data_IF_142655461630
#
_entry.id   IF_142655461630
#
_cell.length_a   1.000
_cell.length_b   1.000
_cell.length_c   1.000
_cell.angle_alpha   90.00
_cell.angle_beta   90.00
_cell.angle_gamma   90.00
#
_symmetry.space_group_name_H-M   'P 1'
#
loop_
_entity.id
_entity.type
_entity.pdbx_description
1 polymer ?
#
# COMPACT_ATOMS: atom_id res chain seq x y z
N UNK A 1 -19.52 36.10 -0.12
CA UNK A 1 -18.96 35.02 -1.55
C UNK A 1 -19.22 34.01 -0.46
N UNK A 2 -19.77 32.99 -1.13
CA UNK A 2 -19.59 31.51 -0.43
C UNK A 2 -18.41 30.87 -0.45
N UNK A 3 -18.15 29.78 0.21
CA UNK A 3 -17.21 28.87 0.31
C UNK A 3 -17.31 28.18 -0.97
N UNK A 4 -15.85 27.32 -1.21
CA UNK A 4 -16.49 26.14 -2.75
C UNK A 4 -16.60 25.01 -1.52
N UNK A 5 -17.84 24.34 -2.65
CA UNK A 5 -17.93 22.93 -2.09
C UNK A 5 -16.91 21.84 -1.69
N UNK A 6 -15.31 22.40 -2.41
CA UNK A 6 -14.58 21.34 -2.23
C UNK A 6 -13.22 22.12 -2.16
N UNK A 7 -12.17 21.59 -1.36
CA UNK A 7 -11.02 22.12 -1.53
C UNK A 7 -10.11 22.32 -2.80
N UNK A 8 -9.44 22.90 -3.12
CA UNK A 8 -8.39 22.91 -4.63
C UNK A 8 -7.50 21.87 -3.99
N UNK A 9 -7.22 21.05 -3.19
CA UNK A 9 -6.44 20.40 -2.68
C UNK A 9 -6.80 19.01 -2.31
N UNK A 10 -6.21 17.68 -2.78
CA UNK A 10 -7.15 16.56 -1.96
C UNK A 10 -6.19 15.57 -1.80
N UNK A 11 -6.17 14.28 -0.75
CA UNK A 11 -5.21 13.70 -0.48
C UNK A 11 -4.96 12.73 -1.27
N UNK A 12 -4.25 12.00 -1.68
CA UNK A 12 -4.01 10.58 -2.92
C UNK A 12 -4.67 9.62 -1.86
N UNK A 13 -5.40 8.76 -2.71
CA UNK A 13 -6.37 7.46 -1.90
C UNK A 13 -5.25 6.46 -1.65
N UNK A 14 -5.16 6.12 -0.22
CA UNK A 14 -4.07 5.24 -0.22
C UNK A 14 -4.10 3.93 -0.31
N UNK A 15 -5.20 3.39 -1.10
CA UNK A 15 -5.71 2.08 -1.55
C UNK A 15 -5.03 1.89 -3.07
N UNK A 16 -5.39 3.09 -3.56
CA UNK A 16 -5.38 3.07 -5.17
C UNK A 16 -3.41 3.52 -5.04
N UNK A 17 -2.74 4.31 -3.94
CA UNK A 17 -1.24 4.42 -5.07
C UNK A 17 -0.44 2.97 -4.28
N UNK A 18 -1.04 2.29 -2.70
CA UNK A 18 -0.59 1.01 -2.82
C UNK A 18 -0.46 -0.16 -3.97
N UNK A 19 -1.52 -0.07 -4.74
CA UNK A 19 -2.21 -1.06 -5.30
C UNK A 19 -1.11 -0.57 -6.76
N UNK A 20 -1.00 0.50 -6.93
CA UNK A 20 0.01 1.04 -7.99
C UNK A 20 1.30 0.79 -8.00
N UNK A 21 1.95 1.18 -6.36
CA UNK A 21 3.49 0.61 -6.01
C UNK A 21 3.46 -0.53 -5.81
N UNK A 22 2.92 -1.59 -5.35
CA UNK A 22 3.47 -2.77 -5.20
C UNK A 22 2.76 -3.63 -6.01
N UNK A 23 1.77 -3.49 -7.28
CA UNK A 23 1.27 -3.92 -8.09
C UNK A 23 2.26 -4.48 -9.07
N UNK A 24 3.28 -4.09 -9.68
CA UNK A 24 4.02 -4.53 -10.40
C UNK A 24 5.10 -5.64 -9.76
N UNK A 25 4.86 -6.16 -8.85
CA UNK A 25 5.88 -7.18 -8.09
C UNK A 25 4.60 -8.97 -8.65
N UNK A 26 3.99 -8.53 -8.97
CA UNK A 26 3.12 -9.63 -9.49
C UNK A 26 2.02 -9.56 -11.03
N UNK A 27 1.10 -9.97 -10.99
CA UNK A 27 -0.02 -9.95 -12.19
C UNK A 27 -0.67 -9.01 -11.56
N UNK A 28 -1.78 -8.29 -12.75
CA UNK A 28 -2.88 -7.13 -12.41
C UNK A 28 -3.66 -8.41 -11.33
N UNK A 29 -3.82 -9.47 -11.37
CA UNK A 29 -5.28 -9.85 -10.40
C UNK A 29 -4.40 -10.48 -9.05
N UNK A 30 -3.29 -10.28 -8.59
CA UNK A 30 -2.47 -10.78 -7.66
C UNK A 30 -2.47 -9.75 -6.58
N UNK A 31 -3.07 -8.63 -6.96
CA UNK A 31 -3.09 -7.52 -5.82
C UNK A 31 -4.48 -6.96 -5.81
N UNK A 32 -5.05 -6.45 -4.60
CA UNK A 32 -6.25 -5.99 -4.55
C UNK A 32 -6.67 -4.86 -2.93
N UNK A 33 -8.07 -4.92 -2.87
CA UNK A 33 -8.10 -4.05 -1.10
C UNK A 33 -9.42 -5.57 -0.44
N UNK A 34 -9.56 -6.31 -1.35
CA UNK A 34 -10.37 -7.35 -0.50
C UNK A 34 -9.55 -8.56 -0.42
N UNK A 35 -9.99 -8.78 0.90
CA UNK A 35 -9.60 -10.03 1.84
C UNK A 35 -9.40 -11.20 0.34
N UNK A 36 -8.25 -11.82 0.28
CA UNK A 36 -8.04 -12.88 -0.52
C UNK A 36 -9.22 -13.92 -0.06
N UNK A 37 -9.33 -14.39 -0.99
CA UNK A 37 -10.24 -15.89 -0.78
C UNK A 37 -10.06 -17.11 -1.97
N UNK A 38 -10.50 -18.34 -2.21
CA UNK A 38 -10.34 -19.27 -3.04
C UNK A 38 -10.20 -18.91 -4.61
N UNK A 39 -11.15 -17.43 -4.64
CA UNK A 39 -10.88 -17.36 -6.54
C UNK A 39 -10.06 -16.71 -6.77
N UNK A 40 -9.43 -15.95 -5.76
CA UNK A 40 -8.15 -15.17 -6.22
C UNK A 40 -7.06 -15.84 -6.18
N UNK A 41 -6.08 -15.07 -6.77
CA UNK A 41 -4.66 -16.14 -7.18
C UNK A 41 -4.09 -16.22 -5.96
N UNK A 42 -2.53 -17.39 -5.75
CA UNK A 42 -1.58 -17.40 -5.04
C UNK A 42 -0.35 -16.78 -5.86
N UNK A 43 0.81 -16.47 -5.61
CA UNK A 43 1.04 -15.47 -4.23
C UNK A 43 0.07 -14.27 -4.79
N UNK A 44 -0.46 -13.69 -3.73
CA UNK A 44 -1.99 -12.30 -3.46
C UNK A 44 -1.31 -11.40 -2.56
N UNK A 45 -1.71 -10.07 -2.85
CA UNK A 45 -1.37 -8.56 -2.12
C UNK A 45 -2.94 -8.22 -1.39
N UNK A 46 -3.04 -8.12 -0.04
CA UNK A 46 -4.05 -8.05 0.22
C UNK A 46 -3.94 -6.41 0.99
N UNK A 47 -4.34 -5.51 0.41
CA UNK A 47 -3.36 -4.19 1.06
C UNK A 47 -5.15 -3.23 1.95
N UNK A 48 -4.84 -3.00 3.10
CA UNK A 48 -5.30 -2.42 4.14
C UNK A 48 -4.74 -1.44 4.42
N UNK A 49 -5.74 -0.35 5.10
CA UNK A 49 -5.27 0.96 5.22
C UNK A 49 -5.87 1.26 6.95
N UNK A 50 -5.06 0.33 8.22
CA UNK A 50 -5.54 1.12 9.52
C UNK A 50 -5.43 2.34 9.70
N UNK A 51 -4.92 3.50 9.01
CA UNK A 51 -4.73 4.91 9.92
C UNK A 51 -4.70 5.43 8.34
N UNK A 52 -5.72 6.29 7.74
CA UNK A 52 -5.81 7.42 6.89
C UNK A 52 -5.54 9.05 7.55
N UNK A 53 -4.19 8.93 8.18
CA UNK A 53 -4.02 10.25 8.50
C UNK A 53 -4.13 11.45 7.78
N UNK A 54 -4.99 11.86 7.99
CA UNK A 54 -4.82 13.43 7.15
C UNK A 54 -4.93 15.06 7.80
N UNK A 55 -3.74 15.21 8.54
CA UNK A 55 -3.39 16.69 8.79
C UNK A 55 -3.59 17.86 8.58
N UNK A 56 -4.16 18.77 9.17
CA UNK A 56 -4.41 20.12 8.70
C UNK A 56 -3.98 20.53 8.06
N UNK A 57 -2.56 20.31 7.70
CA UNK A 57 -1.42 20.49 7.08
C UNK A 57 -1.60 20.49 5.53
N UNK A 58 -0.10 20.59 4.64
CA UNK A 58 -0.04 20.55 3.58
C UNK A 58 0.48 18.93 3.11
N UNK A 59 0.06 17.76 3.88
CA UNK A 59 0.87 16.38 4.08
C UNK A 59 -0.03 15.58 4.57
N UNK A 60 -0.18 14.36 4.22
CA UNK A 60 -1.15 12.90 4.58
C UNK A 60 0.24 11.94 4.85
N UNK A 61 -0.39 11.18 6.11
CA UNK A 61 0.48 10.12 6.25
C UNK A 61 -0.21 9.00 6.68
N UNK A 62 -0.63 8.25 5.70
CA UNK A 62 -1.23 7.35 5.92
C UNK A 62 -0.68 6.08 6.63
N UNK A 63 -1.13 5.32 7.27
CA UNK A 63 -0.13 4.04 7.55
C UNK A 63 -0.91 2.98 6.12
N UNK A 64 0.01 2.13 5.78
CA UNK A 64 -1.13 0.80 4.91
C UNK A 64 0.15 -0.61 5.00
N UNK A 65 -1.18 -1.18 5.34
CA UNK A 65 -0.71 -2.55 5.59
C UNK A 65 -0.71 -4.05 4.33
N UNK A 66 0.28 -4.47 4.07
CA UNK A 66 0.32 -5.39 3.17
C UNK A 66 0.46 -6.74 3.50
N UNK A 67 -1.03 -7.60 3.11
CA UNK A 67 -0.57 -9.03 3.72
C UNK A 67 -0.60 -9.90 2.07
N UNK A 68 0.52 -10.42 2.61
CA UNK A 68 1.37 -11.60 1.26
C UNK A 68 0.88 -12.76 1.98
N UNK A 69 0.02 -13.46 0.84
CA UNK A 69 -0.23 -14.63 1.10
C UNK A 69 -0.24 -15.30 -0.79
N UNK A 70 0.43 -16.58 0.30
CA UNK A 70 0.83 -17.72 -0.87
C UNK A 70 0.65 -19.10 -0.68
N UNK A 71 0.96 -20.16 -1.15
CA UNK A 71 0.62 -21.40 -0.81
C UNK A 71 1.37 -22.02 0.18
N UNK A 72 2.54 -21.52 0.27
CA UNK A 72 3.96 -22.18 1.64
C UNK A 72 4.38 -21.52 2.30
N UNK A 73 4.68 -21.28 3.08
CA UNK A 73 5.87 -20.52 4.14
C UNK A 73 6.77 -19.84 3.35
N UNK A 74 7.51 -20.72 2.76
CA UNK A 74 8.92 -20.53 1.59
C UNK A 74 8.81 -19.32 0.73
N UNK A 75 7.14 -19.73 -0.04
CA UNK A 75 6.93 -18.63 -0.97
C UNK A 75 6.21 -17.71 -0.54
N UNK A 76 5.40 -17.07 0.73
CA UNK A 76 4.80 -16.15 1.31
C UNK A 76 6.10 -15.35 1.97
N UNK A 77 6.88 -16.20 2.67
CA UNK A 77 7.88 -15.26 3.13
C UNK A 77 8.74 -14.51 2.17
N UNK A 78 9.45 -15.31 0.84
CA UNK A 78 9.42 -14.99 -0.24
C UNK A 78 8.94 -13.10 -1.01
N UNK A 79 7.71 -13.49 -1.13
CA UNK A 79 6.71 -12.64 -1.52
C UNK A 79 6.96 -11.55 -0.77
N UNK A 80 6.96 -11.46 0.19
CA UNK A 80 6.60 -10.67 1.69
C UNK A 80 7.79 -9.98 1.58
N UNK A 81 9.27 -10.72 1.41
CA UNK A 81 10.34 -9.76 1.58
C UNK A 81 10.44 -9.05 0.45
N UNK A 82 9.95 -9.37 -0.84
CA UNK A 82 9.81 -8.34 -2.09
C UNK A 82 9.32 -6.94 -1.66
N UNK A 83 7.91 -7.24 -1.03
CA UNK A 83 7.26 -7.02 -0.61
C UNK A 83 7.61 -5.32 0.27
N UNK A 84 8.43 -5.84 1.17
CA UNK A 84 9.41 -5.23 2.34
C UNK A 84 10.27 -4.05 1.26
N UNK A 85 10.92 -4.59 0.56
CA UNK A 85 12.41 -4.37 -0.54
C UNK A 85 11.64 -3.06 -1.61
N UNK A 86 10.57 -3.45 -2.06
CA UNK A 86 9.54 -2.34 -2.90
C UNK A 86 9.49 -0.95 -2.15
N UNK A 87 9.03 -1.53 -0.95
CA UNK A 87 8.80 -0.21 0.06
C UNK A 87 9.77 0.75 0.44
N UNK A 88 11.15 -0.22 0.80
CA UNK A 88 12.41 0.48 0.32
C UNK A 88 12.80 1.10 -0.19
N UNK A 89 12.81 1.16 -1.70
CA UNK A 89 13.04 1.79 -2.52
C UNK A 89 12.53 3.46 -2.38
N UNK A 90 11.08 3.55 -1.75
CA UNK A 90 10.74 4.85 -1.35
C UNK A 90 11.43 5.57 0.02
N UNK A 91 11.86 4.70 0.97
CA UNK A 91 12.85 5.23 1.71
C UNK A 91 14.10 5.78 1.37
N UNK A 92 14.49 5.09 0.56
CA UNK A 92 15.92 5.30 -0.04
C UNK A 92 15.88 6.25 -0.85
N UNK A 93 14.82 6.60 -1.38
CA UNK A 93 14.83 7.96 -2.60
C UNK A 93 13.03 8.70 -2.25
N UNK A 94 13.80 9.51 -1.05
CA UNK A 94 12.76 10.27 -0.72
C UNK A 94 12.50 11.40 -1.77
N UNK A 95 11.12 12.48 -1.64
CA UNK A 95 10.79 13.29 -2.66
C UNK A 95 10.83 12.81 -3.79
N UNK A 96 10.42 11.17 -4.06
CA UNK A 96 9.83 10.57 -5.21
C UNK A 96 8.87 10.57 -5.93
N UNK A 97 8.22 11.01 -7.20
CA UNK A 97 7.22 11.55 -7.63
C UNK A 97 6.88 9.73 -8.22
N UNK A 98 5.00 9.76 -7.80
CA UNK A 98 4.61 8.57 -8.11
C UNK A 98 2.79 8.84 -9.00
N UNK A 99 3.09 7.58 -9.69
CA UNK A 99 1.62 8.33 -10.76
C UNK A 99 0.86 6.79 -10.54
N UNK A 100 -0.38 7.78 -9.90
CA UNK A 100 -1.24 6.61 -9.80
C UNK A 100 -3.02 6.93 -10.47
N UNK A 101 -2.96 6.38 -11.13
CA UNK A 101 -4.15 6.45 -11.98
C UNK A 101 -4.73 7.56 -12.82
N UNK A 102 -3.42 7.84 -13.13
CA UNK A 102 -3.41 9.53 -14.25
C UNK A 102 -2.67 10.97 -13.26
N UNK A 103 -2.59 10.67 -12.12
CA UNK A 103 -2.16 11.43 -11.17
C UNK A 103 -0.45 11.35 -10.43
N UNK A 104 0.05 12.30 -10.53
CA UNK A 104 1.42 12.14 -9.66
C UNK A 104 1.41 13.01 -8.67
N UNK A 105 1.64 11.92 -7.19
CA UNK A 105 1.93 12.54 -5.79
C UNK A 105 3.13 12.11 -5.89
N UNK A 106 3.53 13.15 -5.04
CA UNK A 106 5.35 13.68 -4.31
C UNK A 106 5.39 12.56 -3.10
N UNK A 107 5.86 11.43 -2.95
CA UNK A 107 6.29 10.67 -2.36
C UNK A 107 7.22 11.30 -0.99
N UNK A 108 7.18 12.03 -0.09
CA UNK A 108 8.10 12.85 0.50
C UNK A 108 8.78 11.73 1.58
N UNK A 109 8.76 11.03 2.00
CA UNK A 109 9.17 9.87 3.06
C UNK A 109 8.58 8.92 3.07
N UNK A 110 9.12 7.43 3.59
CA UNK A 110 8.44 6.02 3.75
C UNK A 110 9.36 5.84 4.74
N UNK A 111 8.57 4.61 5.84
CA UNK A 111 8.88 4.31 6.82
C UNK A 111 8.64 2.83 6.91
N UNK A 112 9.45 1.99 7.23
CA UNK A 112 8.92 0.07 7.35
C UNK A 112 8.83 -0.04 9.10
N UNK A 113 7.49 0.59 9.28
CA UNK A 113 6.86 0.35 10.62
C UNK A 113 7.16 -0.99 11.50
N UNK A 114 6.79 -1.91 10.46
CA UNK A 114 6.85 -2.97 10.82
C UNK A 114 7.18 -3.77 9.74
N UNK A 115 8.25 -4.77 9.40
CA UNK A 115 8.79 -5.73 8.48
C UNK A 115 8.04 -6.75 8.31
N UNK A 116 7.90 -7.31 7.48
CA UNK A 116 7.23 -8.29 7.30
C UNK A 116 7.01 -9.74 8.16
N UNK A 117 6.27 -10.23 8.72
CA UNK A 117 6.38 -11.63 9.95
C UNK A 117 4.80 -12.19 9.69
N UNK A 118 4.78 -13.57 9.67
CA UNK A 118 3.94 -14.04 10.05
C UNK A 118 2.81 -13.95 10.87
N UNK A 119 1.56 -14.25 10.54
CA UNK A 119 0.52 -14.15 11.06
C UNK A 119 -0.64 -15.10 10.66
N UNK A 120 -1.27 -15.57 11.68
CA UNK A 120 -2.71 -16.57 11.45
C UNK A 120 -3.47 -15.93 10.37
N UNK A 121 -3.99 -17.03 9.63
CA UNK A 121 -5.33 -16.56 8.78
C UNK A 121 -5.88 -17.80 8.65
N UNK A 122 -7.30 -17.72 8.79
CA UNK A 122 -8.69 -18.58 9.12
C UNK A 122 -8.65 -19.73 8.15
N UNK A 123 -7.60 -19.31 6.66
CA UNK A 123 -7.81 -20.10 5.83
C UNK A 123 -6.45 -20.67 5.50
N UNK A 124 -5.89 -20.89 6.75
CA UNK A 124 -4.91 -21.67 6.59
C UNK A 124 -3.95 -22.52 6.51
N UNK A 125 -5.16 -23.25 5.81
CA UNK A 125 -4.90 -24.42 5.19
C UNK A 125 -4.54 -24.86 4.06
N UNK A 126 -4.92 -23.41 3.57
CA UNK A 126 -5.00 -23.07 1.81
C UNK A 126 -3.95 -22.29 1.35
N UNK A 127 -3.75 -21.07 2.84
CA UNK A 127 -2.41 -20.13 2.54
C UNK A 127 -1.91 -19.79 3.40
N UNK A 128 -0.71 -19.52 3.46
CA UNK A 128 0.18 -18.87 4.74
C UNK A 128 0.29 -17.42 4.22
N UNK A 129 0.43 -16.57 5.41
CA UNK A 129 0.32 -15.01 5.44
C UNK A 129 0.97 -14.45 6.70
N UNK A 130 1.35 -13.10 5.25
CA UNK A 130 2.39 -12.44 6.07
C UNK A 130 2.01 -11.09 6.00
N UNK A 131 2.36 -10.07 7.46
CA UNK A 131 2.15 -8.90 6.96
C UNK A 131 2.94 -7.91 7.49
N UNK A 132 2.99 -6.63 6.77
CA UNK A 132 3.84 -5.91 6.74
C UNK A 132 2.98 -4.35 7.07
N UNK A 133 3.22 -3.10 7.92
CA UNK A 133 3.04 -2.00 7.45
C UNK A 133 3.85 -0.74 7.38
N UNK A 134 3.56 0.04 6.84
CA UNK A 134 4.11 0.96 6.11
C UNK A 134 3.97 2.44 6.55
N UNK A 135 4.60 3.52 6.33
CA UNK A 135 3.83 4.64 6.56
C UNK A 135 4.29 5.28 5.28
N UNK A 136 3.50 6.08 5.00
CA UNK A 136 4.21 6.91 3.66
C UNK A 136 3.36 8.30 3.69
N UNK A 137 4.46 9.22 3.28
CA UNK A 137 3.83 11.25 3.80
C UNK A 137 3.99 11.40 2.12
N UNK A 138 3.12 11.80 1.37
CA UNK A 138 2.32 12.49 0.80
C UNK A 138 2.17 13.96 0.63
N UNK A 139 2.68 14.79 -0.85
CA UNK A 139 2.21 15.85 -0.91
C UNK A 139 0.48 15.83 -1.24
N UNK A 140 -0.18 16.79 -1.39
CA UNK A 140 -1.59 16.76 -1.84
C UNK A 140 -1.45 17.28 -2.95
N UNK A 141 -2.91 16.96 -3.99
CA UNK A 141 -2.90 17.01 -5.16
C UNK A 141 -3.83 17.99 -5.72
N UNK A 142 -3.41 19.26 -5.99
CA UNK A 142 -4.30 20.35 -6.57
C UNK A 142 -5.40 19.83 -7.34
N UNK A 143 -6.46 20.40 -7.39
CA UNK A 143 -7.89 19.41 -7.83
C UNK A 143 -8.06 20.43 -9.20
N UNK A 144 -7.64 21.69 -9.37
CA UNK A 144 -7.65 22.50 -10.35
C UNK A 144 -7.24 21.99 -12.15
#
# INVERSE_FOLDING_TARGET
MSAPLQSGYKAINPYAFAVAWFGPLGAANAIGTKRWNVDLPKPYRWVSVPVNARGGSYITAPIVRVHTLAATFTDAAREADRTDNRAQVLVDYPGRDVTVGGETVRCLYAEILDAAHEEPYAAETVAVRFVSEYRFGFTLISTA
#
